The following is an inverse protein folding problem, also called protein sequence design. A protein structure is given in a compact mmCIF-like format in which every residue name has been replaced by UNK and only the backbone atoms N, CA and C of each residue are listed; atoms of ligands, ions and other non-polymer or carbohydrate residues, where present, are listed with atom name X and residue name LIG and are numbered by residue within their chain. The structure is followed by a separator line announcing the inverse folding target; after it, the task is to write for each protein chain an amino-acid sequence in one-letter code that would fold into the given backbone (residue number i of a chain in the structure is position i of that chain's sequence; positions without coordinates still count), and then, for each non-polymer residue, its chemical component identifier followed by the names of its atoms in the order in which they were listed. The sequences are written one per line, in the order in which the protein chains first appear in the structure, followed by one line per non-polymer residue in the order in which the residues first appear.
data_IF_009419773047
#
_entry.id   IF_009419773047
#
_cell.length_a   1.000
_cell.length_b   1.000
_cell.length_c   1.000
_cell.angle_alpha   90.00
_cell.angle_beta   90.00
_cell.angle_gamma   90.00
#
_symmetry.space_group_name_H-M   'P 1'
#
loop_
_entity.id
_entity.type
_entity.pdbx_description
1 polymer ?
#
# COMPACT_ATOMS: atom_id res chain seq x y z
N UNK A 1 -3.83 0.42 30.70
CA UNK A 1 -2.82 0.58 30.30
C UNK A 1 -2.28 1.75 29.86
N UNK A 2 -0.66 2.21 29.01
CA UNK A 2 -0.19 3.44 29.10
C UNK A 2 -1.10 4.00 27.96
N UNK A 3 -1.12 3.48 26.74
CA UNK A 3 -1.96 3.83 25.66
C UNK A 3 -3.45 3.59 25.48
N UNK A 4 -4.31 4.68 24.42
CA UNK A 4 -5.75 3.61 24.15
C UNK A 4 -5.48 1.98 23.31
N UNK A 5 -6.58 1.65 23.59
CA UNK A 5 -6.09 -0.16 23.13
C UNK A 5 -6.20 -0.13 21.39
N UNK A 6 -5.06 0.21 20.33
CA UNK A 6 -5.29 -0.21 19.50
C UNK A 6 -3.95 -1.43 19.50
N UNK A 7 -4.61 -2.46 18.44
CA UNK A 7 -6.06 -2.36 17.70
C UNK A 7 -6.81 -3.37 18.47
N UNK A 8 -7.13 -3.37 19.31
CA UNK A 8 -8.20 -3.96 20.00
C UNK A 8 -9.04 -3.63 20.29
N UNK A 9 -9.42 -2.30 20.36
CA UNK A 9 -11.24 -1.28 20.47
C UNK A 9 -11.68 -1.14 18.82
N UNK A 10 -11.18 -1.65 17.88
CA UNK A 10 -11.76 -1.49 16.60
C UNK A 10 -12.23 -3.00 16.29
N UNK A 11 -11.20 -3.71 16.45
CA UNK A 11 -11.88 -5.46 16.57
C UNK A 11 -13.25 -5.59 17.52
N UNK A 12 -13.13 -5.06 18.85
CA UNK A 12 -14.45 -5.42 19.66
C UNK A 12 -15.95 -4.83 18.66
N UNK A 13 -15.86 -3.46 17.79
CA UNK A 13 -16.82 -3.16 16.93
C UNK A 13 -17.28 -3.73 15.98
N UNK A 14 -16.07 -4.87 15.42
CA UNK A 14 -16.54 -5.69 14.19
C UNK A 14 -16.81 -7.16 14.90
N UNK A 15 -17.29 -7.30 16.45
CA UNK A 15 -17.40 -8.48 17.28
C UNK A 15 -18.60 -8.88 17.59
N UNK A 16 -19.89 -8.19 16.71
CA UNK A 16 -21.32 -8.36 16.92
C UNK A 16 -21.57 -7.60 18.39
N UNK A 17 -20.46 -7.34 19.03
CA UNK A 17 -20.51 -7.25 20.67
C UNK A 17 -20.89 -5.85 21.03
N UNK A 18 -21.73 -5.45 22.16
CA UNK A 18 -21.70 -4.08 22.46
C UNK A 18 -20.60 -3.71 22.70
N UNK A 19 -19.89 -2.44 22.35
CA UNK A 19 -18.79 -2.29 22.84
C UNK A 19 -18.69 -1.10 23.97
N UNK A 20 -18.21 -1.78 25.35
CA UNK A 20 -18.24 -0.58 26.87
C UNK A 20 -16.88 0.39 26.73
N UNK A 21 -17.02 1.56 26.06
CA UNK A 21 -15.71 2.30 26.35
C UNK A 21 -15.34 3.05 27.40
N UNK A 22 -14.99 2.75 28.11
CA UNK A 22 -13.88 3.23 29.07
C UNK A 22 -14.00 4.93 28.51
N UNK A 23 -14.35 6.06 29.40
CA UNK A 23 -14.55 7.26 28.89
C UNK A 23 -12.75 8.05 29.62
N UNK A 24 -11.74 7.61 28.67
CA UNK A 24 -10.71 8.30 29.48
C UNK A 24 -10.03 9.14 28.58
N UNK A 25 -8.90 10.02 28.69
CA UNK A 25 -8.28 11.37 27.88
C UNK A 25 -7.77 10.42 26.62
N UNK A 26 -7.69 9.43 26.52
CA UNK A 26 -6.29 8.84 25.51
C UNK A 26 -7.53 8.06 24.32
N UNK A 27 -7.20 8.68 23.31
CA UNK A 27 -8.44 9.00 21.99
C UNK A 27 -7.62 8.10 20.80
N UNK A 28 -8.07 7.35 20.11
CA UNK A 28 -7.63 7.42 18.70
C UNK A 28 -7.93 8.43 17.82
N UNK A 29 -7.40 7.84 16.56
CA UNK A 29 -8.07 9.11 15.47
C UNK A 29 -9.20 8.93 14.97
N UNK A 30 -9.84 7.32 14.78
CA UNK A 30 -11.12 7.32 14.31
C UNK A 30 -12.34 7.40 15.76
N UNK A 31 -12.49 7.70 16.92
CA UNK A 31 -12.80 8.19 18.20
C UNK A 31 -13.78 8.81 17.86
N UNK A 32 -13.55 10.04 17.30
CA UNK A 32 -14.50 11.75 16.74
C UNK A 32 -15.46 10.93 16.12
N UNK A 33 -15.79 9.82 14.47
CA UNK A 33 -16.66 9.50 14.26
C UNK A 33 -17.80 8.35 15.18
N UNK A 34 -17.49 8.12 16.41
CA UNK A 34 -17.90 7.26 17.21
C UNK A 34 -19.02 7.96 18.35
N UNK A 35 -20.36 8.00 18.41
CA UNK A 35 -21.29 8.32 18.88
C UNK A 35 -21.84 7.58 19.95
N UNK A 36 -21.97 7.92 21.41
CA UNK A 36 -22.25 7.41 22.82
C UNK A 36 -23.94 7.00 22.73
N UNK A 37 -24.03 5.80 22.79
CA UNK A 37 -25.54 5.37 22.37
C UNK A 37 -25.47 5.19 21.36
N UNK A 38 -25.28 4.85 20.61
CA UNK A 38 -25.29 4.79 19.43
C UNK A 38 -24.58 3.82 18.71
N UNK A 39 -22.93 3.90 18.87
CA UNK A 39 -22.23 3.13 18.26
C UNK A 39 -21.51 2.27 19.48
N UNK A 40 -21.65 2.59 20.71
CA UNK A 40 -21.08 2.47 22.22
C UNK A 40 -21.43 2.40 23.00
N UNK A 41 -21.27 2.51 24.64
CA UNK A 41 -22.01 2.85 25.59
C UNK A 41 -20.65 3.17 26.28
N UNK A 42 -20.68 4.47 27.10
CA UNK A 42 -19.55 5.25 27.80
C UNK A 42 -19.21 4.46 29.35
N UNK A 43 -18.29 3.89 29.71
CA UNK A 43 -18.08 4.06 30.93
C UNK A 43 -17.74 4.51 32.02
N UNK A 44 -17.87 5.49 32.87
CA UNK A 44 -16.65 5.98 33.84
C UNK A 44 -15.21 5.28 34.09
N UNK A 45 -14.74 6.69 34.46
CA UNK A 45 -13.37 6.03 34.57
C UNK A 45 -13.19 5.12 35.94
N UNK A 46 -13.64 5.26 36.73
CA UNK A 46 -14.04 5.02 37.99
C UNK A 46 -14.84 3.61 38.20
N UNK A 47 -15.07 3.21 36.98
CA UNK A 47 -16.27 2.00 36.74
C UNK A 47 -17.59 2.43 37.51
N UNK A 48 -17.75 3.04 38.13
CA UNK A 48 -18.99 3.52 38.74
C UNK A 48 -20.80 3.33 38.21
N UNK A 49 -20.37 3.33 36.95
CA UNK A 49 -21.77 2.97 36.27
C UNK A 49 -21.74 1.44 35.18
N UNK A 50 -20.82 1.07 35.63
CA UNK A 50 -20.50 -0.13 34.92
C UNK A 50 -21.61 -1.58 35.23
N UNK A 51 -22.12 -1.56 36.22
CA UNK A 51 -22.78 -2.80 36.85
C UNK A 51 -24.27 -2.20 36.44
N UNK A 52 -24.82 -1.16 36.39
CA UNK A 52 -26.34 -0.51 36.14
C UNK A 52 -26.34 -0.63 34.69
N UNK A 53 -24.80 -0.24 33.51
CA UNK A 53 -24.66 -0.54 32.76
C UNK A 53 -25.42 -1.97 31.66
N UNK A 54 -24.46 -2.85 32.40
CA UNK A 54 -24.94 -4.34 32.31
C UNK A 54 -26.10 -4.42 32.46
N UNK A 55 -26.98 -4.10 34.06
CA UNK A 55 -28.62 -4.40 34.23
C UNK A 55 -29.12 -4.33 33.48
N UNK A 56 -28.90 -2.69 32.84
CA UNK A 56 -29.90 -2.31 31.47
C UNK A 56 -29.87 -2.61 29.95
N UNK A 57 -28.07 -3.48 29.85
CA UNK A 57 -28.44 -4.04 28.42
C UNK A 57 -29.35 -5.76 28.82
N UNK A 58 -29.01 -6.20 29.46
CA UNK A 58 -29.71 -7.70 29.52
C UNK A 58 -31.21 -7.11 29.97
N UNK A 59 -31.90 -6.33 30.25
CA UNK A 59 -33.04 -5.99 30.45
C UNK A 59 -33.58 -5.42 29.05
N UNK A 60 -32.83 -5.06 28.34
CA UNK A 60 -33.17 -4.47 26.94
C UNK A 60 -32.40 -4.98 25.35
N UNK A 61 -32.44 -5.98 25.45
CA UNK A 61 -31.49 -7.09 24.69
C UNK A 61 -31.55 -6.27 23.04
N UNK A 62 -32.82 -6.06 22.93
CA UNK A 62 -33.32 -4.76 21.27
C UNK A 62 -32.48 -4.03 21.21
N UNK A 63 -32.57 -3.04 22.44
CA UNK A 63 -31.57 -1.50 22.52
C UNK A 63 -30.09 -2.03 22.36
N UNK A 64 -29.63 -3.54 23.20
CA UNK A 64 -28.05 -3.67 22.82
C UNK A 64 -27.50 -4.27 21.62
N UNK A 65 -28.26 -5.26 21.01
CA UNK A 65 -28.24 -5.16 19.73
C UNK A 65 -28.51 -4.22 18.45
N UNK A 66 -29.37 -3.34 18.60
CA UNK A 66 -29.31 -2.02 17.85
C UNK A 66 -27.66 -1.49 18.17
N UNK A 67 -27.14 -1.29 19.08
CA UNK A 67 -25.64 -0.70 19.54
C UNK A 67 -25.11 -1.58 18.79
N UNK A 68 -24.66 -2.68 19.52
CA UNK A 68 -24.14 -4.10 18.82
C UNK A 68 -23.50 -3.73 17.15
N UNK A 69 -24.86 -3.33 16.27
CA UNK A 69 -24.92 -3.39 14.86
C UNK A 69 -24.62 -2.34 14.03
N UNK A 70 -25.15 -1.32 15.24
CA UNK A 70 -24.52 0.24 14.46
C UNK A 70 -23.28 0.27 14.77
N UNK A 71 -22.56 0.19 15.78
CA UNK A 71 -20.91 -0.05 16.03
C UNK A 71 -20.22 -0.48 15.28
N UNK A 72 -20.29 -2.22 14.55
CA UNK A 72 -20.00 -2.73 13.91
C UNK A 72 -20.20 -2.20 12.31
N UNK A 73 -21.54 -1.85 11.81
CA UNK A 73 -21.58 -1.25 10.68
C UNK A 73 -20.79 0.12 10.31
N UNK A 74 -20.70 0.66 11.28
CA UNK A 74 -19.84 2.46 11.39
C UNK A 74 -18.54 1.58 11.11
N UNK A 75 -18.01 0.53 11.57
CA UNK A 75 -16.52 0.18 11.67
C UNK A 75 -15.86 -0.66 10.65
N UNK A 76 -17.00 -1.38 9.91
CA UNK A 76 -16.89 -2.02 8.70
C UNK A 76 -17.22 -0.87 7.89
N UNK A 77 -17.47 0.01 7.27
CA UNK A 77 -17.62 1.07 6.73
C UNK A 77 -15.94 1.81 6.47
N UNK A 78 -16.29 3.10 7.79
CA UNK A 78 -14.96 3.35 8.32
C UNK A 78 -13.35 2.65 8.68
N UNK A 79 -13.44 1.95 9.30
CA UNK A 79 -12.30 1.45 9.42
C UNK A 79 -12.02 -0.04 8.94
N UNK A 80 -12.95 -0.47 8.03
CA UNK A 80 -12.15 -1.93 7.32
C UNK A 80 -12.01 -1.19 5.42
N UNK A 81 -12.81 -0.51 5.19
CA UNK A 81 -12.84 -0.47 4.24
C UNK A 81 -11.53 0.81 3.45
N UNK A 82 -10.64 0.05 2.95
CA UNK A 82 -9.41 0.20 2.72
C UNK A 82 -9.26 1.74 1.58
N UNK A 83 -9.97 2.06 0.75
CA UNK A 83 -10.06 3.04 -0.33
C UNK A 83 -10.46 4.24 0.41
N UNK A 84 -11.35 4.22 1.33
CA UNK A 84 -11.78 5.06 2.51
C UNK A 84 -10.79 5.59 3.64
N UNK A 85 -10.09 4.41 3.96
CA UNK A 85 -9.01 4.75 5.16
C UNK A 85 -7.81 5.04 4.21
N UNK A 86 -7.31 5.05 3.22
CA UNK A 86 -6.31 5.39 2.06
C UNK A 86 -6.87 6.90 2.16
N UNK A 87 -7.86 7.06 1.76
CA UNK A 87 -8.54 8.72 1.20
C UNK A 87 -8.58 9.81 2.54
N UNK A 88 -9.10 8.77 3.68
CA UNK A 88 -8.71 9.63 4.63
C UNK A 88 -7.13 9.74 5.33
N UNK A 89 -6.20 9.03 5.38
CA UNK A 89 -5.01 8.87 5.36
C UNK A 89 -4.05 10.08 4.17
N UNK A 90 -4.60 10.04 3.43
CA UNK A 90 -3.66 11.14 2.59
C UNK A 90 -4.55 12.44 2.71
N UNK A 91 -6.04 12.89 2.88
CA UNK A 91 -6.01 14.03 3.30
C UNK A 91 -5.41 14.99 4.23
N UNK A 92 -5.80 14.11 5.61
CA UNK A 92 -4.31 14.19 7.02
C UNK A 92 -3.18 14.24 6.51
N UNK A 93 -2.11 13.78 5.66
CA UNK A 93 -1.15 14.27 4.78
C UNK A 93 -0.69 15.28 3.88
N UNK A 94 -1.63 15.47 2.68
CA UNK A 94 -2.10 16.61 2.51
C UNK A 94 -2.53 18.28 3.04
N UNK A 95 -3.18 18.18 4.27
CA UNK A 95 -3.37 18.87 4.93
C UNK A 95 -2.33 19.34 5.82
N UNK A 96 -1.51 17.95 6.51
CA UNK A 96 -0.51 18.97 7.10
C UNK A 96 0.68 19.41 5.98
N UNK A 97 1.04 18.39 5.19
CA UNK A 97 1.68 19.33 4.24
C UNK A 97 1.61 20.88 4.04
N UNK A 98 0.22 21.52 3.58
CA UNK A 98 -0.02 22.85 3.42
C UNK A 98 0.16 23.72 4.76
N UNK A 99 0.05 22.44 5.76
CA UNK A 99 0.29 23.83 6.80
C UNK A 99 2.11 23.86 6.98
N UNK A 100 3.06 23.62 6.43
CA UNK A 100 4.08 23.87 6.24
C UNK A 100 4.46 25.08 5.83
N UNK A 101 5.14 25.97 6.66
CA UNK A 101 5.57 26.94 6.20
C UNK A 101 7.21 27.03 5.53
N UNK A 102 7.64 26.27 5.91
CA UNK A 102 8.88 25.98 4.98
C UNK A 102 8.56 25.22 3.67
N UNK A 103 9.30 25.08 2.43
CA UNK A 103 9.56 24.28 1.07
C UNK A 103 10.18 23.28 2.03
N UNK A 104 10.04 21.91 2.21
CA UNK A 104 10.70 20.72 2.52
C UNK A 104 11.78 20.48 1.45
N UNK A 105 12.95 20.58 1.72
CA UNK A 105 14.24 20.86 0.92
C UNK A 105 14.59 19.62 1.62
N UNK A 106 15.04 18.36 0.21
CA UNK A 106 15.71 17.33 0.64
C UNK A 106 16.91 17.28 0.78
N UNK A 107 17.34 16.77 1.86
CA UNK A 107 18.63 16.89 2.34
C UNK A 107 19.75 16.39 1.42
N UNK A 108 21.34 16.85 1.35
CA UNK A 108 22.17 16.39 0.66
C UNK A 108 22.25 15.00 0.71
N UNK A 109 21.78 14.35 1.39
CA UNK A 109 21.71 12.53 1.73
C UNK A 109 20.56 12.22 0.60
N UNK A 110 19.52 12.60 0.93
CA UNK A 110 18.03 12.20 0.02
C UNK A 110 18.42 12.17 -1.22
N UNK A 111 18.63 13.71 -1.79
CA UNK A 111 19.12 14.23 -3.19
C UNK A 111 20.54 13.14 -3.77
N UNK A 112 21.31 13.02 -2.75
CA UNK A 112 21.91 11.66 -3.15
C UNK A 112 21.67 10.20 -3.67
N UNK A 113 20.49 9.75 -3.04
CA UNK A 113 19.67 8.76 -3.17
C UNK A 113 18.77 8.65 -4.30
N UNK A 114 18.55 9.90 -4.59
CA UNK A 114 17.57 9.74 -5.61
C UNK A 114 18.85 9.77 -7.14
N UNK A 115 19.97 10.87 -7.19
CA UNK A 115 20.96 10.50 -7.50
C UNK A 115 21.82 9.63 -8.19
N UNK A 116 21.95 8.72 -7.27
CA UNK A 116 22.92 7.42 -7.20
C UNK A 116 22.27 6.74 -8.29
N UNK A 117 21.11 6.57 -8.80
CA UNK A 117 20.44 5.69 -9.88
C UNK A 117 20.71 6.67 -10.99
N UNK A 118 21.94 6.00 -12.14
CA UNK A 118 22.43 6.49 -12.94
C UNK A 118 21.29 6.72 -14.12
N UNK A 119 20.30 6.07 -14.07
CA UNK A 119 19.12 5.59 -15.03
C UNK A 119 17.78 6.85 -15.22
N UNK A 120 17.30 7.43 -14.17
CA UNK A 120 16.60 8.30 -13.54
C UNK A 120 17.33 9.65 -13.98
N UNK A 121 18.13 9.75 -13.66
CA UNK A 121 19.32 10.95 -14.17
C UNK A 121 19.31 11.32 -15.99
N UNK A 122 19.35 10.04 -16.64
CA UNK A 122 19.37 9.98 -17.72
C UNK A 122 18.11 10.37 -18.78
N UNK A 123 17.10 10.62 -17.86
CA UNK A 123 15.79 11.08 -18.40
C UNK A 123 15.57 12.64 -18.40
N UNK A 124 15.70 13.14 -19.66
CA UNK A 124 15.30 14.42 -20.22
C UNK A 124 14.33 15.44 -20.00
N UNK A 125 13.19 14.42 -20.30
CA UNK A 125 11.91 14.95 -19.94
C UNK A 125 10.89 14.00 -19.66
N UNK A 126 10.52 14.17 -18.32
CA UNK A 126 9.86 13.75 -17.47
C UNK A 126 7.95 13.33 -17.90
N UNK A 127 7.08 12.76 -18.60
CA UNK A 127 6.37 12.92 -19.53
C UNK A 127 5.21 12.54 -17.80
N UNK A 128 4.31 12.90 -18.53
CA UNK A 128 2.76 12.92 -17.41
C UNK A 128 3.21 11.23 -16.98
N UNK A 129 1.81 11.31 -15.87
CA UNK A 129 1.84 9.71 -14.60
C UNK A 129 0.81 9.05 -15.89
N UNK A 130 1.13 7.72 -16.48
CA UNK A 130 0.26 6.87 -17.00
C UNK A 130 0.38 5.69 -16.15
N UNK A 131 -1.08 5.38 -15.71
CA UNK A 131 -1.54 4.06 -14.94
C UNK A 131 -1.38 2.82 -15.78
N UNK A 132 -1.63 2.89 -17.25
CA UNK A 132 -1.68 1.91 -17.78
C UNK A 132 -0.94 0.88 -17.52
N UNK A 133 -1.45 -0.22 -17.38
CA UNK A 133 -0.95 -1.88 -17.12
C UNK A 133 -2.03 -2.81 -16.62
N UNK A 134 -1.70 -3.96 -16.33
CA UNK A 134 -2.19 -5.23 -15.83
C UNK A 134 -2.54 -5.78 -14.65
N UNK A 135 -1.74 -4.93 -14.10
CA UNK A 135 -1.82 -5.41 -12.57
C UNK A 135 -2.85 -4.84 -11.91
N UNK A 136 -3.85 -5.90 -10.66
CA UNK A 136 -5.22 -5.84 -10.34
C UNK A 136 -4.81 -5.52 -8.61
N UNK A 137 -6.12 -5.43 -7.85
CA UNK A 137 -5.92 -5.45 -6.50
C UNK A 137 -5.94 -6.76 -5.94
N UNK A 138 -6.06 -7.66 -6.71
CA UNK A 138 -5.72 -9.20 -6.30
C UNK A 138 -4.75 -9.84 -6.36
N UNK A 139 -3.94 -9.75 -7.15
CA UNK A 139 -2.35 -9.34 -7.04
C UNK A 139 -1.66 -8.66 -6.08
N UNK A 140 -2.00 -7.57 -5.76
CA UNK A 140 -1.68 -6.41 -4.89
C UNK A 140 -1.57 -7.43 -3.46
N UNK A 141 -2.59 -8.35 -3.10
CA UNK A 141 -2.82 -8.78 -2.10
C UNK A 141 -1.89 -9.93 -1.78
N UNK A 142 -1.44 -10.58 -2.71
CA UNK A 142 -0.69 -11.92 -2.83
C UNK A 142 0.40 -11.11 -2.52
N UNK A 143 0.91 -10.70 -3.70
CA UNK A 143 2.28 -9.97 -3.35
C UNK A 143 2.76 -9.47 -2.06
N UNK A 144 2.09 -8.58 -1.56
CA UNK A 144 1.85 -8.33 -0.01
C UNK A 144 1.99 -8.83 1.05
N UNK A 145 1.31 -9.83 1.40
CA UNK A 145 1.24 -10.93 1.85
C UNK A 145 2.72 -12.22 2.09
N UNK A 146 2.92 -12.16 0.68
CA UNK A 146 4.36 -12.87 0.42
C UNK A 146 5.62 -12.16 1.00
N UNK A 147 5.62 -10.49 0.68
CA UNK A 147 6.61 -9.82 1.08
C UNK A 147 6.77 -9.52 2.46
N UNK A 148 5.76 -9.61 3.30
CA UNK A 148 5.44 -9.62 4.73
C UNK A 148 6.14 -10.90 5.32
N UNK A 149 5.27 -11.75 4.80
CA UNK A 149 5.59 -13.21 5.57
C UNK A 149 7.02 -13.79 5.57
N UNK A 150 7.89 -13.42 4.12
CA UNK A 150 9.20 -13.44 4.25
C UNK A 150 10.09 -12.03 4.57
N UNK A 151 9.70 -11.58 5.10
CA UNK A 151 10.85 -9.91 5.52
C UNK A 151 11.42 -9.77 4.12
N UNK A 152 10.89 -9.79 3.31
CA UNK A 152 11.81 -9.54 1.38
C UNK A 152 12.27 -7.90 1.70
N UNK A 153 13.55 -8.08 1.56
CA UNK A 153 14.13 -6.75 1.16
C UNK A 153 14.79 -6.53 -0.17
N UNK A 154 15.46 -7.40 -0.36
CA UNK A 154 15.73 -7.58 -2.24
C UNK A 154 14.80 -8.36 -3.05
N UNK A 155 14.01 -7.64 -3.97
CA UNK A 155 12.72 -8.47 -5.08
C UNK A 155 13.41 -8.18 -6.57
N UNK A 156 13.73 -9.11 -7.47
CA UNK A 156 13.38 -9.03 -8.75
C UNK A 156 11.96 -9.36 -9.63
N UNK A 157 11.90 -8.45 -9.78
CA UNK A 157 10.65 -8.04 -11.34
C UNK A 157 11.47 -8.29 -12.76
N UNK A 158 11.04 -9.27 -13.45
CA UNK A 158 11.17 -9.58 -14.35
C UNK A 158 9.75 -9.51 -15.34
N UNK A 159 10.33 -8.51 -16.22
CA UNK A 159 9.01 -8.27 -17.12
C UNK A 159 8.34 -6.90 -17.19
N UNK A 160 8.84 -6.07 -16.40
CA UNK A 160 8.15 -4.42 -15.94
C UNK A 160 7.57 -3.95 -17.10
N UNK A 161 6.80 -3.57 -17.33
CA UNK A 161 5.49 -2.52 -18.01
C UNK A 161 6.03 -1.05 -17.90
N UNK A 162 5.07 -0.53 -17.53
CA UNK A 162 4.73 0.94 -17.20
C UNK A 162 5.04 1.00 -15.21
N UNK A 163 4.89 -0.15 -14.73
CA UNK A 163 5.52 -0.06 -13.29
C UNK A 163 4.76 -0.41 -12.58
N UNK A 164 3.63 -0.82 -12.69
CA UNK A 164 2.15 -0.67 -12.02
C UNK A 164 2.32 -1.49 -10.25
N UNK A 165 2.77 -3.36 -11.17
CA UNK A 165 3.37 -3.78 -9.92
C UNK A 165 4.50 -3.28 -9.28
N UNK A 166 5.62 -2.91 -10.05
CA UNK A 166 6.79 -2.41 -9.46
C UNK A 166 6.79 -1.38 -8.31
N UNK A 167 5.98 -0.35 -8.70
CA UNK A 167 5.45 0.81 -7.43
C UNK A 167 4.79 0.08 -6.71
N UNK A 168 3.86 -0.73 -6.68
CA UNK A 168 3.07 -1.38 -5.56
C UNK A 168 4.58 -2.29 -4.53
N UNK A 169 5.31 -3.09 -4.96
CA UNK A 169 6.07 -3.67 -4.33
C UNK A 169 7.08 -3.22 -3.49
N UNK A 170 7.70 -1.80 -4.36
CA UNK A 170 8.53 -0.59 -3.42
C UNK A 170 7.62 -0.30 -3.02
N UNK A 171 7.01 0.01 -2.16
CA UNK A 171 5.72 0.92 -1.17
C UNK A 171 5.91 -0.52 -0.54
N UNK A 172 5.77 -1.87 -0.31
CA UNK A 172 5.83 -2.74 0.61
C UNK A 172 7.28 -3.29 1.11
N UNK A 173 8.23 -3.02 0.72
CA UNK A 173 9.46 -3.09 1.06
C UNK A 173 9.56 -1.93 2.20
N UNK A 174 10.29 -2.92 3.42
CA UNK A 174 10.64 -1.58 3.93
C UNK A 174 11.77 -0.73 3.98
N UNK A 175 12.28 -0.46 4.88
CA UNK A 175 13.82 1.22 4.42
C UNK A 175 14.50 0.66 4.26
N UNK A 176 15.65 1.08 3.42
CA UNK A 176 16.78 -0.35 2.36
C UNK A 176 16.13 -1.09 1.28
N UNK A 177 15.03 -1.57 1.78
CA UNK A 177 14.71 -2.32 0.53
C UNK A 177 14.51 -2.10 -1.10
N UNK A 178 15.05 -3.05 -1.57
CA UNK A 178 14.99 -2.19 -3.15
C UNK A 178 14.21 -3.60 -3.95
N UNK A 179 13.82 -3.14 -4.99
CA UNK A 179 13.64 -3.65 -6.43
C UNK A 179 14.34 -3.25 -7.35
N UNK A 180 14.65 -4.85 -8.32
CA UNK A 180 15.58 -4.56 -9.90
C UNK A 180 14.25 -4.99 -10.96
N UNK A 181 13.79 -3.81 -11.71
CA UNK A 181 12.99 -4.03 -12.43
C UNK A 181 13.67 -4.37 -14.05
N UNK A 182 13.78 -5.43 -14.32
CA UNK A 182 14.27 -6.07 -15.64
C UNK A 182 13.21 -6.04 -16.49
N UNK A 183 13.61 -5.47 -18.30
CA UNK A 183 12.40 -5.63 -19.13
C UNK A 183 13.53 -5.03 -19.95
N UNK A 184 13.48 -5.50 -21.39
CA UNK A 184 13.98 -4.73 -22.55
C UNK A 184 13.43 -3.28 -23.03
N UNK A 185 12.05 -2.85 -21.92
CA UNK A 185 10.89 -1.78 -22.70
C UNK A 185 10.93 -1.81 -24.40
N UNK A 186 10.68 -2.66 -25.20
CA UNK A 186 10.26 -2.99 -26.39
C UNK A 186 9.02 -3.54 -26.72
N UNK A 187 7.95 -4.19 -26.11
CA UNK A 187 6.91 -4.71 -25.63
C UNK A 187 7.44 -5.82 -26.49
N UNK A 188 6.47 -6.56 -27.06
CA UNK A 188 6.13 -8.74 -26.94
C UNK A 188 5.48 -8.34 -28.16
N UNK A 189 5.58 -9.27 -29.43
CA UNK A 189 4.62 -9.69 -30.29
C UNK A 189 3.32 -9.33 -30.03
N UNK A 190 2.53 -9.73 -28.91
CA UNK A 190 1.06 -9.36 -28.92
C UNK A 190 0.37 -7.60 -28.75
N UNK A 191 2.03 -6.75 -28.22
CA UNK A 191 1.58 -5.68 -28.10
C UNK A 191 1.67 -5.14 -29.82
N UNK A 192 2.02 -5.46 -30.94
CA UNK A 192 2.36 -5.30 -32.06
C UNK A 192 1.21 -5.55 -33.05
N UNK A 193 -0.01 -5.83 -32.40
CA UNK A 193 -1.50 -5.82 -33.15
C UNK A 193 -1.73 -4.74 -33.48
N UNK A 194 -2.20 -4.33 -34.83
CA UNK A 194 -2.22 -2.99 -35.29
C UNK A 194 -3.73 -2.72 -34.92
N UNK A 195 -4.89 -3.54 -34.16
CA UNK A 195 -5.98 -3.22 -33.78
C UNK A 195 -5.67 -2.88 -31.96
N UNK A 196 -4.48 -2.31 -32.11
CA UNK A 196 -4.51 -1.75 -30.54
C UNK A 196 -3.12 -0.12 -30.32
N UNK A 197 -4.31 0.19 -31.35
CA UNK A 197 -3.47 1.78 -31.39
C UNK A 197 -3.34 2.69 -30.13
N UNK A 198 -3.54 2.18 -28.93
CA UNK A 198 -2.76 2.83 -27.54
C UNK A 198 -2.10 2.01 -27.02
N UNK A 199 -2.03 0.90 -27.09
CA UNK A 199 -0.55 0.33 -26.56
C UNK A 199 0.20 0.52 -27.79
N UNK A 200 0.04 0.05 -29.48
CA UNK A 200 1.12 0.82 -30.37
C UNK A 200 1.56 1.84 -29.77
N UNK A 201 1.01 3.44 -29.50
CA UNK A 201 1.71 4.43 -29.23
C UNK A 201 2.67 4.48 -28.12
N UNK A 202 2.50 3.65 -27.27
CA UNK A 202 2.93 3.23 -25.90
C UNK A 202 4.40 2.90 -26.30
N UNK A 203 4.70 2.02 -27.18
CA UNK A 203 6.31 1.24 -27.47
C UNK A 203 7.13 2.18 -27.26
N UNK A 204 7.11 3.30 -28.05
CA UNK A 204 8.28 3.87 -28.43
C UNK A 204 9.28 4.21 -27.31
N UNK A 205 8.18 4.64 -26.03
CA UNK A 205 8.41 5.39 -25.01
C UNK A 205 8.32 4.49 -23.87
N UNK A 206 8.23 3.41 -23.55
CA UNK A 206 7.97 2.34 -22.63
C UNK A 206 8.77 2.65 -21.70
N UNK A 207 10.34 2.58 -21.70
CA UNK A 207 11.68 2.97 -20.80
C UNK A 207 10.68 4.25 -19.80
N UNK A 208 11.13 5.30 -20.68
CA UNK A 208 11.47 6.83 -20.18
C UNK A 208 9.56 6.98 -19.63
N UNK A 209 8.89 6.37 -20.00
CA UNK A 209 7.25 6.22 -19.27
C UNK A 209 7.24 5.89 -17.95
N UNK A 210 7.79 4.23 -18.01
CA UNK A 210 8.35 3.59 -16.29
C UNK A 210 9.28 4.64 -15.69
N UNK A 211 10.31 5.06 -15.95
CA UNK A 211 11.22 6.32 -15.56
C UNK A 211 10.37 7.20 -15.19
N UNK A 212 9.61 8.09 -15.85
CA UNK A 212 8.40 8.88 -15.27
C UNK A 212 7.81 8.47 -14.45
N UNK A 213 7.28 7.52 -14.33
CA UNK A 213 5.66 7.16 -13.45
C UNK A 213 6.46 6.73 -12.40
N UNK A 214 7.54 6.37 -12.10
CA UNK A 214 8.59 6.19 -10.96
C UNK A 214 8.89 7.16 -10.10
N UNK A 215 9.46 8.32 -10.90
CA UNK A 215 9.50 9.69 -10.65
C UNK A 215 8.43 10.36 -9.85
N UNK A 216 7.07 10.07 -10.45
CA UNK A 216 6.21 10.94 -9.67
C UNK A 216 5.57 10.13 -8.38
N UNK A 217 5.75 9.19 -8.41
CA UNK A 217 5.54 7.92 -7.18
C UNK A 217 6.00 8.37 -6.55
N UNK A 218 7.54 9.03 -6.11
CA UNK A 218 8.83 9.33 -5.27
C UNK A 218 9.26 8.03 -4.89
N UNK A 219 9.35 7.31 -5.61
CA UNK A 219 10.09 5.16 -4.86
C UNK A 219 11.42 5.29 -5.65
N UNK A 220 11.74 5.96 -6.38
CA UNK A 220 13.12 6.17 -7.51
C UNK A 220 14.24 5.62 -6.60
N UNK A 221 14.64 5.75 -5.57
CA UNK A 221 15.18 5.46 -4.31
C UNK A 221 15.44 3.77 -3.79
N UNK A 222 14.11 3.17 -4.41
CA UNK A 222 13.79 1.50 -4.35
C UNK A 222 13.61 1.15 -5.30
N UNK A 223 13.43 1.66 -6.65
CA UNK A 223 13.52 0.93 -7.48
C UNK A 223 14.84 1.21 -8.48
N UNK A 224 15.34 0.26 -9.06
CA UNK A 224 16.69 0.02 -9.77
C UNK A 224 16.07 -0.72 -11.09
N UNK A 225 16.22 0.03 -12.10
CA UNK A 225 15.59 -0.19 -13.50
C UNK A 225 16.48 -0.74 -14.17
N UNK A 226 16.73 -1.92 -14.93
CA UNK A 226 18.14 -2.66 -15.50
C UNK A 226 17.42 -3.27 -17.02
N UNK A 227 17.80 -2.12 -18.02
CA UNK A 227 17.10 -2.39 -19.52
C UNK A 227 18.33 -3.52 -19.91
N UNK A 228 17.59 -4.66 -19.92
CA UNK A 228 18.23 -5.38 -20.91
C UNK A 228 17.25 -6.81 -20.72
N UNK A 229 17.33 -8.13 -21.23
CA UNK A 229 16.59 -9.12 -21.49
C UNK A 229 16.72 -10.17 -20.27
N UNK A 230 15.75 -10.53 -19.83
CA UNK A 230 15.58 -11.46 -18.54
C UNK A 230 17.15 -12.58 -18.75
N UNK A 231 17.42 -13.17 -19.67
CA UNK A 231 18.09 -13.74 -20.18
C UNK A 231 20.00 -13.10 -19.79
N UNK A 232 19.62 -12.63 -20.58
CA UNK A 232 21.45 -11.69 -20.23
C UNK A 232 21.22 -10.91 -18.64
N UNK A 233 19.92 -10.35 -18.14
CA UNK A 233 20.30 -10.14 -16.46
C UNK A 233 20.62 -11.02 -15.79
N UNK A 234 20.04 -12.64 -16.13
CA UNK A 234 20.32 -13.98 -15.22
C UNK A 234 21.80 -13.95 -15.32
N UNK A 235 22.73 -13.92 -16.46
CA UNK A 235 23.99 -14.19 -16.99
C UNK A 235 25.25 -13.21 -16.16
N UNK A 236 24.45 -11.90 -15.94
CA UNK A 236 25.45 -11.10 -15.27
C UNK A 236 25.13 -9.88 -14.24
N UNK A 237 24.15 -10.39 -13.63
CA UNK A 237 23.47 -9.71 -12.54
C UNK A 237 23.77 -10.87 -11.57
N UNK A 238 24.54 -10.28 -10.50
CA UNK A 238 24.94 -10.77 -9.16
C UNK A 238 23.95 -10.35 -8.52
N UNK A 239 22.74 -11.22 -8.01
CA UNK A 239 21.49 -10.18 -7.29
C UNK A 239 21.30 -11.16 -6.04
N UNK A 240 21.52 -11.14 -4.92
CA UNK A 240 20.82 -12.08 -4.10
C UNK A 240 19.43 -11.94 -3.68
N UNK A 241 18.69 -11.85 -4.38
CA UNK A 241 16.77 -12.14 -4.59
C UNK A 241 16.43 -12.78 -3.11
N UNK A 242 15.51 -12.08 -2.19
CA UNK A 242 14.38 -12.79 -1.07
C UNK A 242 13.65 -13.27 -2.53
N UNK A 243 13.01 -12.27 -3.48
CA UNK A 243 11.79 -12.70 -4.34
C UNK A 243 11.89 -12.41 -5.28
N UNK A 244 11.59 -13.54 -6.46
CA UNK A 244 11.85 -13.33 -7.76
C UNK A 244 10.37 -13.24 -8.20
N UNK A 245 9.86 -12.22 -8.95
CA UNK A 245 8.52 -12.39 -9.47
C UNK A 245 8.65 -12.22 -11.29
N UNK A 246 8.08 -13.20 -11.90
CA UNK A 246 7.94 -12.83 -12.98
C UNK A 246 6.50 -12.29 -14.11
N UNK A 247 6.78 -11.34 -14.25
CA UNK A 247 5.30 -10.73 -15.00
C UNK A 247 5.13 -12.18 -16.33
N UNK A 248 3.79 -11.80 -16.31
CA UNK A 248 3.18 -12.58 -17.95
C UNK A 248 2.60 -11.58 -18.64
N UNK A 249 3.17 -11.82 -19.75
CA UNK A 249 2.35 -11.36 -21.11
C UNK A 249 0.75 -11.46 -21.27
N UNK A 250 0.20 -11.01 -21.62
CA UNK A 250 -1.59 -11.00 -21.91
C UNK A 250 -1.62 -12.03 -21.83
N UNK A 251 -1.48 -13.40 -22.06
CA UNK A 251 -1.72 -14.92 -21.75
C UNK A 251 -1.14 -15.60 -21.08
N UNK A 252 -0.09 -14.86 -19.98
CA UNK A 252 0.40 -16.20 -18.57
C UNK A 252 -0.28 -15.75 -17.51
N UNK A 253 0.00 -16.63 -16.29
CA UNK A 253 -0.20 -16.06 -15.18
C UNK A 253 1.42 -15.17 -14.76
N UNK A 254 1.27 -14.96 -13.31
CA UNK A 254 2.09 -14.13 -12.46
C UNK A 254 3.14 -15.40 -12.21
N UNK A 255 4.07 -15.67 -12.45
CA UNK A 255 4.72 -17.13 -11.68
C UNK A 255 5.51 -16.24 -10.61
N UNK A 256 5.95 -16.94 -9.29
CA UNK A 256 6.66 -16.66 -8.29
C UNK A 256 7.43 -17.71 -7.68
N UNK A 257 8.98 -17.63 -7.73
CA UNK A 257 10.04 -18.56 -7.93
C UNK A 257 10.85 -17.85 -6.14
N UNK A 258 10.96 -18.92 -5.43
CA UNK A 258 11.68 -18.30 -4.31
C UNK A 258 13.00 -19.67 -4.55
N UNK A 259 13.91 -19.13 -4.61
CA UNK A 259 15.67 -19.80 -4.45
C UNK A 259 15.69 -19.87 -3.01
N UNK A 260 15.71 -21.00 -2.29
CA UNK A 260 16.69 -20.96 -1.32
C UNK A 260 17.93 -20.90 -1.10
N UNK A 261 18.54 -19.86 -0.44
CA UNK A 261 19.76 -19.83 -0.17
C UNK A 261 20.69 -20.28 0.50
N UNK A 262 21.83 -20.90 -0.04
CA UNK A 262 22.44 -21.85 1.15
C UNK A 262 22.67 -21.30 2.16
#
# INVERSE_FOLDING_TARGET
GFTCTNPGYAWRLLSNSVCLKLDSPKRQWFYRGLEPGVHYLPIKEDFSNLVETLQYLIKHDDYAYQIAMQGREWAKKNLVDEELLHYYCSQVLLKYASLQTFKPKLTSEEIKTISSNSEYAKLKNIRPFNPHGFFSKDNAVALSFLINKFQCKTVVELGSWLGSSTRYIATCLPEGGLIYAIDHWKGNEEHYDPNRTAINALLPTLYEQFLSNCIHTKLTHKIIPKRMTSLYAAEVLTIKADLIMIGSGIKRQIKVIRFKTQ
#
